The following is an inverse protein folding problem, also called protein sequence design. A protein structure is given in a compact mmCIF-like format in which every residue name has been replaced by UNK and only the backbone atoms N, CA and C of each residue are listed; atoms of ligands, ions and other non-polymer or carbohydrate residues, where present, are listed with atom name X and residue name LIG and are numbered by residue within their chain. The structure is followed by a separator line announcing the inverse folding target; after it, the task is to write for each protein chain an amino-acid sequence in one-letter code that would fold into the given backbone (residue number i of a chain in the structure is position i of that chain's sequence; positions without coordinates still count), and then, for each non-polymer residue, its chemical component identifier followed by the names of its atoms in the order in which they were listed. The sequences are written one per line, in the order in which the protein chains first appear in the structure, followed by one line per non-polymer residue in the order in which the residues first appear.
data_IF_868635128327
#
_entry.id   IF_868635128327
#
_cell.length_a   1.000
_cell.length_b   1.000
_cell.length_c   1.000
_cell.angle_alpha   90.00
_cell.angle_beta   90.00
_cell.angle_gamma   90.00
#
_symmetry.space_group_name_H-M   'P 1'
#
loop_
_entity.id
_entity.type
_entity.pdbx_description
1 polymer ?
#
# COMPACT_ATOMS: atom_id res chain seq x y z
N UNK A 1 -11.51 10.88 31.68
CA UNK A 1 -11.85 11.13 30.11
C UNK A 1 -10.51 9.88 29.48
N UNK A 2 -11.27 8.76 29.80
CA UNK A 2 -9.88 7.54 29.18
C UNK A 2 -10.12 6.55 28.01
N UNK A 3 -9.91 6.92 27.31
CA UNK A 3 -9.85 5.78 25.95
C UNK A 3 -9.69 4.03 25.97
N UNK A 4 -10.36 3.68 26.70
CA UNK A 4 -10.09 1.58 26.70
C UNK A 4 -10.10 1.36 25.67
N UNK A 5 -8.88 1.14 25.03
CA UNK A 5 -8.41 0.42 23.78
C UNK A 5 -9.14 -1.25 23.80
N UNK A 6 -10.14 -1.10 23.23
CA UNK A 6 -10.69 -2.58 23.14
C UNK A 6 -9.80 -3.89 22.66
N UNK A 7 -9.38 -4.49 23.51
CA UNK A 7 -8.73 -5.78 22.89
C UNK A 7 -9.81 -6.98 22.23
N UNK A 8 -9.70 -6.64 21.47
CA UNK A 8 -9.59 -7.64 19.95
C UNK A 8 -9.34 -8.72 20.61
N UNK A 9 -9.25 -10.01 20.79
CA UNK A 9 -8.75 -11.14 20.84
C UNK A 9 -8.85 -12.05 19.23
N UNK A 10 -7.57 -11.57 18.89
CA UNK A 10 -6.83 -12.09 17.68
C UNK A 10 -6.57 -13.52 18.21
N UNK A 11 -7.00 -14.38 17.20
CA UNK A 11 -6.07 -15.83 17.39
C UNK A 11 -5.33 -15.68 16.86
N UNK A 12 -3.67 -16.22 17.63
CA UNK A 12 -2.62 -16.15 17.61
C UNK A 12 -1.92 -17.64 16.45
N UNK A 13 -2.14 -17.17 15.42
CA UNK A 13 -1.79 -17.85 14.38
C UNK A 13 -0.30 -17.95 13.97
N UNK A 14 0.82 -18.69 14.73
CA UNK A 14 2.15 -19.16 14.71
C UNK A 14 2.84 -18.98 12.92
N UNK A 15 2.60 -18.01 12.42
CA UNK A 15 2.81 -17.33 11.03
C UNK A 15 4.81 -16.87 11.60
N UNK A 16 5.81 -17.97 11.59
CA UNK A 16 7.26 -17.51 11.19
C UNK A 16 6.91 -16.62 10.14
N UNK A 17 6.91 -15.26 11.02
CA UNK A 17 7.34 -13.89 10.48
C UNK A 17 9.26 -13.81 10.36
N UNK A 18 9.09 -13.76 9.47
CA UNK A 18 10.57 -13.58 9.15
C UNK A 18 10.93 -12.33 8.63
N UNK A 19 11.61 -11.51 9.32
CA UNK A 19 11.30 -9.97 9.31
C UNK A 19 12.65 -9.62 7.85
N UNK A 20 12.25 -9.36 7.09
CA UNK A 20 13.23 -9.13 5.64
C UNK A 20 12.87 -8.19 6.04
N UNK A 21 14.36 -7.59 5.74
CA UNK A 21 14.84 -6.01 5.86
C UNK A 21 14.87 -5.74 4.51
N UNK A 22 13.54 -5.03 3.80
CA UNK A 22 13.36 -4.43 2.67
C UNK A 22 14.00 -2.77 2.48
N UNK A 23 15.51 -2.56 2.49
CA UNK A 23 15.98 -1.25 2.34
C UNK A 23 15.29 -0.29 1.25
N UNK A 24 14.19 0.09 1.51
CA UNK A 24 14.36 1.27 0.00
C UNK A 24 15.02 1.97 -0.49
N UNK A 25 14.56 1.42 -1.96
CA UNK A 25 15.73 1.74 -2.83
C UNK A 25 15.11 3.16 -4.02
N UNK A 26 15.68 4.12 -4.02
CA UNK A 26 15.85 5.51 -4.81
C UNK A 26 15.31 5.19 -5.49
N UNK A 27 14.12 5.63 -6.80
CA UNK A 27 14.34 5.31 -8.05
C UNK A 27 15.56 6.15 -9.00
N UNK A 28 15.96 5.99 -10.10
CA UNK A 28 17.00 7.13 -10.83
C UNK A 28 16.27 8.16 -10.68
N UNK A 29 17.39 9.33 -11.14
CA UNK A 29 17.15 10.76 -11.25
C UNK A 29 16.10 10.92 -12.02
N UNK A 30 15.71 12.31 -11.63
CA UNK A 30 14.33 12.67 -12.31
C UNK A 30 12.88 11.42 -12.66
N UNK A 31 12.60 10.54 -11.81
CA UNK A 31 11.79 9.75 -11.71
C UNK A 31 11.04 9.75 -10.46
N UNK A 32 9.98 9.56 -10.56
CA UNK A 32 8.99 9.28 -9.22
C UNK A 32 9.18 7.35 -8.99
N UNK A 33 8.48 7.42 -7.92
CA UNK A 33 8.37 6.30 -7.01
C UNK A 33 6.86 6.14 -6.58
N UNK A 34 5.70 5.11 -7.16
CA UNK A 34 4.91 5.09 -6.48
C UNK A 34 4.56 3.45 -5.36
N UNK A 35 4.79 3.90 -4.23
CA UNK A 35 4.18 2.71 -3.02
C UNK A 35 3.14 3.18 -2.96
N UNK A 36 2.25 1.17 -3.37
CA UNK A 36 0.82 1.04 -3.17
C UNK A 36 1.06 0.13 -1.66
N UNK A 37 -0.30 0.77 -1.06
CA UNK A 37 0.06 -0.40 0.52
C UNK A 37 -1.60 -0.69 0.10
N UNK A 38 -1.97 -2.01 0.26
CA UNK A 38 -3.40 -2.15 0.64
C UNK A 38 -4.34 -2.47 2.36
N UNK A 39 -4.87 -1.72 2.89
CA UNK A 39 -5.65 -1.68 4.23
C UNK A 39 -6.81 -2.97 3.94
N UNK A 40 -6.88 -4.55 4.80
CA UNK A 40 -8.18 -4.85 4.23
C UNK A 40 -8.11 -5.35 6.03
N UNK A 41 -9.33 -5.17 6.67
CA UNK A 41 -9.42 -5.63 7.82
C UNK A 41 -10.11 -7.17 8.10
N UNK A 42 -10.68 -7.66 6.55
CA UNK A 42 -11.10 -8.86 6.71
C UNK A 42 -11.55 -9.37 5.16
N UNK A 43 -11.11 -11.19 4.81
CA UNK A 43 -11.00 -11.49 3.23
C UNK A 43 -12.25 -12.34 3.14
N UNK A 44 -13.48 -12.33 2.79
CA UNK A 44 -13.83 -10.75 2.33
C UNK A 44 -14.59 -9.83 3.16
N UNK A 45 -13.98 -8.41 3.44
CA UNK A 45 -14.64 -7.27 4.58
C UNK A 45 -14.09 -5.93 3.72
N UNK A 46 -14.45 -5.01 4.85
CA UNK A 46 -14.14 -3.48 4.48
C UNK A 46 -12.59 -3.51 3.90
N UNK A 47 -12.49 -2.93 3.13
CA UNK A 47 -11.05 -2.85 2.41
C UNK A 47 -10.55 -1.39 2.27
N UNK A 48 -9.97 -0.72 1.87
CA UNK A 48 -9.21 0.56 1.77
C UNK A 48 -7.51 0.59 -0.11
N UNK A 49 -7.97 1.02 -0.52
CA UNK A 49 -6.68 1.14 -1.32
C UNK A 49 -6.09 2.60 -0.96
N UNK A 50 -4.54 2.47 -0.57
CA UNK A 50 -3.59 4.28 -0.49
C UNK A 50 -2.45 3.72 -1.34
N UNK A 51 -1.97 5.09 -1.48
CA UNK A 51 -0.52 4.92 -2.20
C UNK A 51 0.25 6.27 -2.15
N UNK A 52 1.28 6.10 -2.53
CA UNK A 52 2.16 7.38 -2.14
C UNK A 52 3.05 7.85 -3.38
N UNK A 53 3.52 8.76 -3.78
CA UNK A 53 4.36 9.20 -4.60
C UNK A 53 5.85 9.96 -3.95
N UNK A 54 7.00 9.49 -4.18
CA UNK A 54 7.69 10.26 -4.10
C UNK A 54 8.96 10.28 -5.17
N UNK A 55 9.95 11.39 -4.71
CA UNK A 55 10.67 11.76 -5.83
C UNK A 55 11.91 10.78 -5.61
N UNK A 56 12.94 11.01 -6.21
CA UNK A 56 13.93 10.29 -6.19
C UNK A 56 14.99 10.19 -4.90
N UNK A 57 14.69 11.59 -4.21
CA UNK A 57 15.44 11.76 -2.68
C UNK A 57 14.60 11.23 -1.69
N UNK A 58 13.43 10.72 -1.58
CA UNK A 58 12.78 10.10 -1.27
C UNK A 58 11.78 11.36 -0.32
N UNK A 59 11.49 12.58 -0.86
CA UNK A 59 10.68 13.54 -0.77
C UNK A 59 9.34 12.86 -1.15
N UNK A 60 8.12 13.34 0.43
CA UNK A 60 6.86 12.91 -0.05
C UNK A 60 6.25 13.63 -1.26
N UNK A 61 5.76 13.66 -2.41
CA UNK A 61 5.02 14.67 -2.96
C UNK A 61 3.51 14.22 -3.54
N UNK A 62 3.08 13.16 -3.21
CA UNK A 62 1.34 12.96 -3.21
C UNK A 62 1.44 11.81 -2.45
N UNK A 63 0.01 11.88 -2.12
CA UNK A 63 -0.87 10.32 -1.39
C UNK A 63 -2.21 10.46 -1.65
N UNK A 64 -2.68 9.09 -2.20
CA UNK A 64 -3.86 9.17 -2.07
C UNK A 64 -4.83 7.96 -1.04
N UNK A 65 -6.20 7.66 -0.46
CA UNK A 65 -6.20 6.74 0.23
C UNK A 65 -8.06 7.00 -0.31
N UNK A 66 -8.39 5.55 -0.45
CA UNK A 66 -9.85 5.28 -1.21
C UNK A 66 -10.41 4.10 0.15
N UNK A 67 -11.43 4.32 0.25
CA UNK A 67 -12.69 3.02 0.61
C UNK A 67 -12.53 2.14 -0.34
N UNK A 68 -12.78 1.06 -0.40
CA UNK A 68 -13.48 0.14 -1.34
C UNK A 68 -14.34 -1.09 -1.06
N UNK A 69 -15.75 -1.03 -1.69
CA UNK A 69 -16.47 -2.12 -1.27
C UNK A 69 -15.57 -3.40 -1.15
N UNK A 70 -16.66 -3.92 -0.11
CA UNK A 70 -16.64 -5.26 0.04
C UNK A 70 -15.73 -7.04 -1.42
N UNK A 71 -14.38 -6.54 -1.51
CA UNK A 71 -13.84 -7.62 -2.43
C UNK A 71 -12.52 -8.17 -2.19
N UNK A 72 -12.17 -8.96 -3.00
CA UNK A 72 -10.87 -9.95 -2.70
C UNK A 72 -9.44 -9.31 -2.95
N UNK A 73 -8.63 -10.05 -2.33
CA UNK A 73 -7.65 -9.24 -1.91
C UNK A 73 -6.61 -8.49 -3.38
N UNK A 74 -7.10 -9.66 -4.77
CA UNK A 74 -6.29 -9.57 -6.03
C UNK A 74 -7.15 -8.22 -6.08
N UNK A 75 -8.51 -7.92 -6.00
CA UNK A 75 -9.63 -7.23 -6.96
C UNK A 75 -8.97 -5.65 -6.07
N UNK A 76 -8.70 -5.78 -5.08
CA UNK A 76 -8.15 -3.85 -4.12
C UNK A 76 -7.14 -4.05 -4.79
N UNK A 77 -6.03 -4.92 -4.78
CA UNK A 77 -4.45 -4.52 -5.23
C UNK A 77 -4.79 -4.38 -6.76
N UNK A 78 -5.41 -4.85 -7.56
CA UNK A 78 -5.93 -3.82 -9.06
C UNK A 78 -6.50 -2.64 -8.89
N UNK A 79 -7.55 -2.44 -8.45
CA UNK A 79 -8.15 -1.04 -7.91
C UNK A 79 -6.97 0.41 -7.56
N UNK A 80 -6.18 -0.56 -6.44
CA UNK A 80 -5.08 0.20 -6.20
C UNK A 80 -3.57 0.65 -7.15
N UNK A 81 -3.87 -0.40 -7.94
CA UNK A 81 -2.78 0.11 -8.98
C UNK A 81 -3.46 1.03 -10.09
N UNK A 82 -4.15 0.76 -10.50
CA UNK A 82 -5.22 1.34 -11.51
C UNK A 82 -5.24 2.82 -10.70
N UNK A 83 -5.61 3.13 -9.68
CA UNK A 83 -5.91 4.49 -8.84
C UNK A 83 -4.81 5.06 -8.82
N UNK A 84 -3.60 4.81 -8.94
CA UNK A 84 -2.20 5.10 -8.85
C UNK A 84 -1.84 5.17 -10.22
N UNK A 85 -1.62 4.62 -10.75
CA UNK A 85 -1.67 5.18 -12.32
C UNK A 85 -2.57 5.89 -12.78
N UNK A 86 -3.88 6.38 -12.59
CA UNK A 86 -4.83 8.11 -12.89
C UNK A 86 -3.97 8.83 -12.21
N UNK A 87 -4.09 8.79 -11.26
CA UNK A 87 -3.49 9.86 -10.66
C UNK A 87 -2.00 10.14 -10.85
N UNK A 88 -1.20 9.54 -11.19
CA UNK A 88 0.11 9.77 -11.84
C UNK A 88 0.61 10.26 -13.09
N UNK A 89 -0.49 10.16 -13.74
CA UNK A 89 -0.62 10.66 -15.18
C UNK A 89 -2.03 12.01 -14.89
N UNK A 90 -2.79 12.11 -14.38
CA UNK A 90 -3.49 13.49 -13.73
C UNK A 90 -2.02 14.39 -13.52
N UNK A 91 -1.39 14.29 -12.35
CA UNK A 91 -0.27 15.15 -11.62
C UNK A 91 0.98 15.16 -12.16
N UNK A 92 1.07 14.56 -13.76
CA UNK A 92 2.24 14.64 -15.01
C UNK A 92 3.48 14.17 -13.92
N UNK A 93 3.45 13.12 -13.10
CA UNK A 93 4.25 12.64 -12.35
C UNK A 93 4.86 11.28 -13.20
N UNK A 94 5.06 11.56 -14.13
CA UNK A 94 5.75 10.74 -15.37
C UNK A 94 7.17 11.41 -15.89
N UNK A 95 8.33 10.06 -15.69
CA UNK A 95 8.67 8.65 -15.67
C UNK A 95 8.07 8.20 -13.78
N UNK A 96 7.86 7.33 -13.73
CA UNK A 96 7.57 6.58 -11.75
C UNK A 96 7.68 5.24 -12.35
N UNK A 97 8.32 4.60 -11.28
CA UNK A 97 8.55 3.16 -10.63
C UNK A 97 7.16 2.50 -9.57
N UNK A 98 6.79 1.81 -9.45
CA UNK A 98 5.47 1.39 -8.96
C UNK A 98 6.40 0.17 -7.87
N UNK A 99 5.82 -0.15 -6.90
CA UNK A 99 6.06 -0.72 -5.50
C UNK A 99 4.77 -1.22 -5.01
N UNK A 100 4.60 -2.47 -5.61
CA UNK A 100 3.45 -3.06 -4.51
C UNK A 100 3.49 -4.07 -3.20
N UNK A 101 3.55 -3.62 -2.53
CA UNK A 101 3.80 -4.98 -1.08
C UNK A 101 2.77 -5.18 -1.06
N UNK A 102 2.65 -6.20 -1.40
CA UNK A 102 1.95 -7.26 -1.24
C UNK A 102 2.60 -8.44 -0.65
N UNK A 103 2.25 -8.43 0.62
CA UNK A 103 2.53 -9.07 1.73
C UNK A 103 1.98 -10.79 1.54
N UNK A 104 2.41 -11.20 0.16
CA UNK A 104 1.85 -12.99 -0.13
C UNK A 104 3.15 -13.66 0.14
N UNK A 105 2.89 -14.44 0.56
CA UNK A 105 4.36 -15.05 1.16
C UNK A 105 5.05 -15.79 -0.19
N UNK A 106 6.43 -15.74 -0.38
CA UNK A 106 7.04 -16.54 -1.18
C UNK A 106 6.97 -17.69 -0.06
N UNK A 107 6.63 -19.12 -0.80
CA UNK A 107 6.29 -20.49 -0.86
C UNK A 107 7.97 -21.04 -0.61
#
# INVERSE_FOLDING_TARGET
MEYQLLVAQKERCKHQQATIIVKWKPPHRETYKLNIDRAAISNPGASGIGGIFRDHVGHWILGFSESTPKTNHVMVELQALQRGLQIGVEHKLTPFTINIDSSHIIN
#
